data_IF_116725552709
#
_entry.id   IF_116725552709
#
_cell.length_a   1.000
_cell.length_b   1.000
_cell.length_c   1.000
_cell.angle_alpha   90.00
_cell.angle_beta   90.00
_cell.angle_gamma   90.00
#
_symmetry.space_group_name_H-M   'P 1'
#
loop_
_entity.id
_entity.type
_entity.pdbx_description
1 polymer ?
#
# COMPACT_ATOMS: atom_id res chain seq x y z
N UNK A 1 -40.76 43.68 18.69
CA UNK A 1 -39.10 43.19 18.93
C UNK A 1 -39.05 42.05 19.76
N UNK A 2 -39.05 40.71 18.95
CA UNK A 2 -38.77 39.52 19.40
C UNK A 2 -37.53 39.19 19.62
N UNK A 3 -36.85 39.23 20.60
CA UNK A 3 -35.31 38.51 20.00
C UNK A 3 -35.65 37.39 20.69
N UNK A 4 -34.78 36.13 19.67
CA UNK A 4 -34.95 34.84 19.16
C UNK A 4 -33.69 34.40 19.82
N UNK A 5 -33.31 33.50 21.04
CA UNK A 5 -32.02 33.20 21.69
C UNK A 5 -31.77 31.95 20.66
N UNK A 6 -30.34 31.44 20.00
CA UNK A 6 -30.10 30.88 19.67
C UNK A 6 -29.31 30.08 20.38
N UNK A 7 -29.57 28.75 20.94
CA UNK A 7 -28.80 27.82 21.41
C UNK A 7 -27.90 27.02 21.10
N UNK A 8 -26.36 26.94 21.14
CA UNK A 8 -25.47 26.74 20.29
C UNK A 8 -25.40 25.34 21.10
N UNK A 9 -25.88 23.82 20.07
CA UNK A 9 -25.27 22.71 20.67
C UNK A 9 -24.09 22.18 20.49
N UNK A 10 -23.21 22.47 21.22
CA UNK A 10 -21.48 21.54 21.42
C UNK A 10 -22.07 20.41 21.34
N UNK A 11 -21.72 19.73 20.18
CA UNK A 11 -21.41 18.25 20.09
C UNK A 11 -20.20 17.95 20.60
N UNK A 12 -20.27 17.25 21.98
CA UNK A 12 -18.75 16.94 22.32
C UNK A 12 -18.64 15.30 21.15
N UNK A 13 -17.21 15.74 20.46
CA UNK A 13 -17.24 14.32 20.08
C UNK A 13 -15.61 13.99 20.94
N UNK A 14 -16.52 12.98 21.65
CA UNK A 14 -15.62 11.97 22.43
C UNK A 14 -14.97 11.26 21.59
N UNK A 15 -13.48 11.55 21.64
CA UNK A 15 -12.18 10.81 21.66
C UNK A 15 -12.92 9.44 22.51
N UNK A 16 -13.02 8.72 21.24
CA UNK A 16 -13.13 7.32 21.57
C UNK A 16 -11.92 6.60 20.87
N UNK A 17 -11.00 6.39 22.29
CA UNK A 17 -9.85 5.52 22.35
C UNK A 17 -9.91 4.40 22.08
N UNK A 18 -10.08 4.17 20.52
CA UNK A 18 -9.90 2.38 20.15
C UNK A 18 -9.23 1.75 21.10
N UNK A 19 -10.22 0.95 21.56
CA UNK A 19 -9.79 -0.08 22.28
C UNK A 19 -8.28 -1.39 22.00
N UNK A 20 -7.25 -1.46 23.16
CA UNK A 20 -6.27 -1.88 22.13
C UNK A 20 -6.31 -3.23 21.22
N UNK A 21 -5.74 -3.22 20.01
CA UNK A 21 -6.22 -4.04 18.92
C UNK A 21 -5.83 -5.91 19.37
N UNK A 22 -6.18 -6.43 19.62
CA UNK A 22 -5.87 -8.48 20.24
C UNK A 22 -4.62 -8.64 19.08
N UNK A 23 -3.97 -8.52 19.88
CA UNK A 23 -2.57 -9.40 19.35
C UNK A 23 -2.61 -10.49 18.24
N UNK A 24 -2.30 -10.38 17.18
CA UNK A 24 -2.46 -11.35 15.92
C UNK A 24 -3.89 -11.94 15.27
N UNK A 25 -4.25 -10.61 15.06
CA UNK A 25 -5.87 -10.39 13.97
C UNK A 25 -5.14 -9.80 12.66
N UNK A 26 -5.49 -10.83 11.85
CA UNK A 26 -5.83 -10.34 10.55
C UNK A 26 -7.05 -10.23 9.43
N UNK A 27 -7.01 -9.30 8.75
CA UNK A 27 -7.92 -8.67 8.29
C UNK A 27 -7.71 -9.09 6.60
N UNK A 28 -7.90 -10.06 6.01
CA UNK A 28 -7.82 -10.28 4.56
C UNK A 28 -9.38 -9.50 4.15
N UNK A 29 -8.59 -9.11 2.40
CA UNK A 29 -9.77 -8.41 1.38
C UNK A 29 -11.37 -9.17 1.90
N UNK A 30 -11.90 -10.64 2.69
CA UNK A 30 -12.96 -10.78 2.26
C UNK A 30 -13.36 -10.27 3.81
N UNK A 31 -12.55 -10.04 4.49
CA UNK A 31 -13.18 -9.00 5.82
C UNK A 31 -13.18 -7.62 5.38
N UNK A 32 -11.88 -7.02 4.84
CA UNK A 32 -11.99 -5.37 4.60
C UNK A 32 -13.31 -4.90 3.76
N UNK A 33 -13.79 -5.66 2.70
CA UNK A 33 -14.75 -5.24 2.04
C UNK A 33 -16.16 -5.14 2.75
N UNK A 34 -16.50 -6.07 3.42
CA UNK A 34 -17.73 -5.71 4.49
C UNK A 34 -17.45 -4.99 5.72
N UNK A 35 -16.32 -4.62 5.93
CA UNK A 35 -15.93 -3.82 7.11
C UNK A 35 -16.12 -2.25 6.60
N UNK A 36 -15.76 -2.09 5.42
CA UNK A 36 -15.61 -0.88 4.07
C UNK A 36 -16.97 -0.69 4.10
N UNK A 37 -17.99 -1.07 3.85
CA UNK A 37 -19.19 -1.20 3.87
C UNK A 37 -19.86 -0.57 4.70
N UNK A 38 -19.39 -1.01 6.28
CA UNK A 38 -19.73 -0.70 7.75
C UNK A 38 -19.08 0.65 8.16
N UNK A 39 -18.03 1.37 7.30
CA UNK A 39 -17.66 2.52 7.78
C UNK A 39 -16.68 2.00 8.49
N UNK A 40 -15.67 1.21 8.52
CA UNK A 40 -14.58 1.03 9.43
C UNK A 40 -13.46 2.00 8.32
N UNK A 41 -12.72 2.66 9.71
CA UNK A 41 -11.51 3.52 8.92
C UNK A 41 -10.73 3.20 8.16
N UNK A 42 -10.28 1.94 8.87
CA UNK A 42 -9.19 1.02 8.33
C UNK A 42 -9.05 0.24 6.44
N UNK A 43 -10.70 -0.15 7.20
CA UNK A 43 -11.08 -0.84 5.73
C UNK A 43 -11.58 0.28 4.80
N UNK A 44 -11.72 1.65 4.93
CA UNK A 44 -12.22 2.43 4.03
C UNK A 44 -11.00 3.16 3.71
N UNK A 45 -10.06 3.30 4.15
CA UNK A 45 -8.89 3.41 3.86
C UNK A 45 -8.20 2.64 2.47
N UNK A 46 -8.25 1.64 2.86
CA UNK A 46 -8.04 -0.09 1.60
C UNK A 46 -8.61 -0.26 0.93
N UNK A 47 -9.94 0.29 0.96
CA UNK A 47 -11.48 0.10 -0.07
C UNK A 47 -12.55 1.24 -0.81
N UNK A 48 -12.40 1.29 -1.46
CA UNK A 48 -13.50 2.23 -1.87
C UNK A 48 -14.55 1.16 -2.89
N UNK A 49 -15.84 1.67 -2.54
CA UNK A 49 -16.84 0.70 -2.44
C UNK A 49 -17.12 1.15 -4.42
N UNK A 50 -18.05 0.59 -5.20
CA UNK A 50 -18.64 1.06 -6.13
C UNK A 50 -19.54 1.92 -6.36
N UNK A 51 -19.46 3.23 -7.46
CA UNK A 51 -19.76 4.47 -7.36
C UNK A 51 -19.46 5.79 -6.47
N UNK A 52 -18.62 5.43 -5.14
CA UNK A 52 -18.12 5.87 -4.35
C UNK A 52 -16.78 6.70 -5.13
N UNK A 53 -16.95 8.07 -4.75
CA UNK A 53 -15.86 8.82 -4.98
C UNK A 53 -14.15 8.39 -4.94
N UNK A 54 -13.60 8.40 -5.70
CA UNK A 54 -11.95 7.42 -5.88
C UNK A 54 -11.33 8.70 -4.65
N UNK A 55 -10.65 7.93 -3.75
CA UNK A 55 -9.89 8.93 -2.52
C UNK A 55 -8.71 9.34 -3.40
N UNK A 56 -7.63 10.47 -2.85
CA UNK A 56 -6.86 11.43 -3.38
C UNK A 56 -7.16 12.19 -4.91
N UNK A 57 -8.19 11.59 -5.63
CA UNK A 57 -8.48 11.96 -7.10
C UNK A 57 -9.14 13.55 -6.66
N UNK A 58 -9.42 14.19 -7.64
CA UNK A 58 -10.34 15.32 -7.94
C UNK A 58 -11.60 14.86 -8.01
N UNK A 59 -12.66 16.21 -7.57
CA UNK A 59 -13.62 15.72 -7.32
C UNK A 59 -14.09 15.69 -8.02
N UNK A 60 -15.51 14.76 -8.20
CA UNK A 60 -16.07 13.84 -9.38
C UNK A 60 -15.65 12.58 -10.25
N UNK A 61 -14.39 11.84 -9.67
CA UNK A 61 -14.30 10.55 -10.57
C UNK A 61 -14.52 9.64 -9.25
N UNK A 62 -15.58 8.89 -9.60
CA UNK A 62 -16.23 7.46 -8.60
C UNK A 62 -15.63 6.16 -9.36
N UNK A 63 -15.74 5.64 -8.37
CA UNK A 63 -15.38 4.04 -8.63
C UNK A 63 -16.48 3.08 -9.61
N UNK A 64 -15.74 2.58 -10.41
CA UNK A 64 -16.93 1.50 -11.24
C UNK A 64 -17.64 1.20 -10.71
N UNK A 65 -19.20 1.02 -11.26
CA UNK A 65 -20.41 0.76 -10.60
C UNK A 65 -20.66 -0.69 -10.39
N UNK A 66 -20.04 -1.75 -11.01
CA UNK A 66 -19.52 -3.20 -11.10
C UNK A 66 -19.00 -3.87 -9.96
N UNK A 67 -18.14 -2.97 -9.31
CA UNK A 67 -16.84 -3.34 -8.60
C UNK A 67 -16.52 -2.43 -7.35
N UNK A 68 -16.14 -3.34 -6.24
CA UNK A 68 -15.30 -2.43 -5.56
C UNK A 68 -13.59 -2.45 -5.61
N UNK A 69 -13.39 -1.21 -5.38
CA UNK A 69 -11.66 -1.02 -5.89
C UNK A 69 -10.78 -0.79 -4.38
N UNK A 70 -9.57 -1.56 -4.39
CA UNK A 70 -8.48 -1.11 -4.13
C UNK A 70 -8.10 0.26 -3.76
N UNK A 71 -8.07 0.78 -2.68
CA UNK A 71 -7.65 2.62 -2.86
C UNK A 71 -6.00 2.63 -3.30
N UNK A 72 -5.93 3.28 -4.06
CA UNK A 72 -4.28 3.41 -4.78
C UNK A 72 -4.12 4.48 -3.58
N UNK A 73 -3.41 4.16 -3.07
CA UNK A 73 -2.61 4.83 -1.99
C UNK A 73 -1.42 5.81 -2.65
N UNK A 74 -1.40 6.87 -2.61
CA UNK A 74 0.31 7.72 -3.55
C UNK A 74 1.07 7.59 -1.85
N UNK A 75 2.68 7.31 -2.56
CA UNK A 75 3.46 7.46 -1.19
C UNK A 75 4.67 8.15 -2.09
N UNK A 76 6.01 7.70 -1.30
CA UNK A 76 7.07 8.50 -1.62
C UNK A 76 8.07 7.10 -1.55
N UNK A 77 8.80 7.10 -2.05
CA UNK A 77 9.46 5.44 -1.90
C UNK A 77 11.48 5.42 -2.38
N UNK A 78 12.18 5.71 -2.05
CA UNK A 78 13.45 5.65 -2.55
C UNK A 78 13.83 7.36 -3.36
N UNK A 79 13.09 8.50 -2.73
CA UNK A 79 12.88 9.71 -3.45
C UNK A 79 12.29 10.21 -4.78
N UNK A 80 11.45 8.95 -5.42
CA UNK A 80 10.56 8.86 -6.40
C UNK A 80 9.30 8.86 -5.70
N UNK A 81 8.47 9.23 -6.75
CA UNK A 81 6.75 8.95 -6.28
C UNK A 81 6.13 7.39 -6.55
N UNK A 82 5.73 7.02 -5.96
CA UNK A 82 5.13 5.46 -5.87
C UNK A 82 3.70 5.57 -5.59
N UNK A 83 3.34 4.75 -5.97
CA UNK A 83 1.63 4.34 -5.35
C UNK A 83 1.88 2.72 -5.34
N UNK A 84 0.67 2.44 -3.76
CA UNK A 84 0.81 1.41 -3.58
C UNK A 84 -0.81 0.68 -3.25
N UNK A 85 -1.62 -0.16 -3.00
CA UNK A 85 -2.42 -0.95 -2.50
C UNK A 85 -2.31 -1.78 -1.63
N UNK A 86 -3.38 -2.27 -0.32
CA UNK A 86 -3.67 -2.53 0.78
C UNK A 86 -4.50 -3.51 0.75
N UNK A 87 -4.25 -5.11 0.50
CA UNK A 87 -4.89 -6.39 0.65
C UNK A 87 -5.47 -6.98 1.84
N UNK A 88 -3.89 -7.31 2.90
CA UNK A 88 -4.38 -7.20 4.10
C UNK A 88 -3.23 -6.50 5.42
N UNK A 89 -4.39 -6.61 6.53
CA UNK A 89 -3.75 -5.86 7.79
C UNK A 89 -3.17 -6.77 8.64
N UNK A 90 -2.49 -6.88 9.17
CA UNK A 90 -2.00 -7.45 9.72
C UNK A 90 -1.86 -6.63 11.63
N UNK A 91 -2.17 -7.05 12.66
CA UNK A 91 -1.96 -6.37 14.09
C UNK A 91 -1.72 -7.27 15.02
N UNK A 92 -0.44 -7.07 15.47
CA UNK A 92 0.64 -7.96 16.62
C UNK A 92 1.01 -9.21 16.21
N UNK A 93 1.31 -9.33 14.77
CA UNK A 93 2.39 -10.50 14.72
C UNK A 93 3.32 -9.81 14.53
N UNK A 94 4.13 -11.21 14.87
CA UNK A 94 6.07 -10.74 14.74
C UNK A 94 6.63 -11.06 13.48
N UNK A 95 6.09 -11.94 12.48
CA UNK A 95 6.35 -12.04 11.39
C UNK A 95 5.52 -12.55 10.68
N UNK A 96 5.63 -12.73 9.29
CA UNK A 96 4.77 -13.17 8.34
C UNK A 96 5.49 -14.46 7.49
N UNK A 97 5.44 -15.44 7.04
CA UNK A 97 5.58 -16.55 5.88
C UNK A 97 5.33 -16.60 4.70
N UNK A 98 6.50 -16.96 3.46
CA UNK A 98 5.69 -17.40 1.96
C UNK A 98 4.71 -18.68 2.21
N UNK A 99 3.68 -18.90 1.78
CA UNK A 99 2.63 -19.78 2.03
C UNK A 99 3.16 -20.55 0.08
N UNK A 100 3.11 -21.87 -0.05
CA UNK A 100 3.10 -22.53 -1.21
C UNK A 100 2.17 -22.57 -2.19
N UNK A 101 2.04 -22.18 -3.37
CA UNK A 101 1.54 -22.29 -4.51
C UNK A 101 1.97 -23.28 -5.12
N UNK A 102 1.23 -23.75 -5.79
CA UNK A 102 0.87 -24.63 -7.18
C UNK A 102 0.37 -24.51 -8.42
N UNK A 103 1.44 -24.91 -8.96
CA UNK A 103 1.09 -24.76 -10.80
C UNK A 103 1.64 -25.58 -11.48
N UNK A 104 0.32 -26.16 -12.04
CA UNK A 104 0.72 -27.49 -13.00
C UNK A 104 1.24 -26.77 -14.07
N UNK A 105 2.29 -28.11 -14.55
CA UNK A 105 3.10 -27.94 -15.62
C UNK A 105 3.10 -28.93 -16.36
N UNK A 106 3.10 -29.09 -17.69
CA UNK A 106 3.67 -30.70 -18.36
C UNK A 106 5.08 -30.68 -18.85
N UNK A 107 5.60 -29.85 -18.34
CA UNK A 107 7.54 -29.75 -19.01
C UNK A 107 8.10 -28.23 -18.91
N UNK A 108 9.18 -27.95 -19.65
CA UNK A 108 9.88 -26.46 -19.33
C UNK A 108 10.36 -26.70 -20.61
N UNK A 109 10.12 -24.83 -21.38
CA UNK A 109 10.61 -24.61 -22.72
C UNK A 109 12.42 -25.01 -22.25
N UNK A 110 13.37 -24.51 -23.28
CA UNK A 110 14.88 -24.52 -23.93
C UNK A 110 15.46 -23.91 -22.73
N UNK A 111 14.77 -22.78 -22.18
CA UNK A 111 14.72 -21.61 -21.46
C UNK A 111 14.65 -21.64 -20.55
N UNK A 112 14.34 -22.81 -19.43
CA UNK A 112 13.83 -23.30 -18.18
C UNK A 112 12.29 -22.44 -17.95
N UNK A 113 11.44 -21.93 -19.40
CA UNK A 113 10.30 -21.58 -18.96
C UNK A 113 9.11 -22.39 -18.38
N UNK A 114 8.28 -22.33 -17.67
CA UNK A 114 7.19 -23.07 -17.46
C UNK A 114 6.22 -23.84 -18.01
N UNK A 115 5.72 -24.58 -18.61
CA UNK A 115 4.96 -24.87 -19.56
C UNK A 115 3.36 -25.25 -19.24
N UNK A 116 2.72 -24.53 -18.45
CA UNK A 116 1.41 -24.13 -17.74
C UNK A 116 0.78 -25.29 -18.63
N UNK A 117 0.26 -26.29 -17.67
CA UNK A 117 -1.35 -27.24 -18.42
C UNK A 117 -2.14 -26.12 -18.72
N UNK A 118 -2.56 -26.10 -19.61
CA UNK A 118 -3.55 -25.06 -20.06
C UNK A 118 -5.35 -25.41 -19.49
N UNK A 119 -6.12 -24.35 -18.92
CA UNK A 119 -6.89 -24.49 -18.37
C UNK A 119 -6.95 -25.37 -16.49
N UNK A 120 -6.12 -25.23 -16.34
CA UNK A 120 -5.29 -25.45 -14.94
C UNK A 120 -5.62 -24.13 -14.18
N UNK A 121 -5.71 -24.20 -12.89
CA UNK A 121 -6.06 -23.43 -11.56
C UNK A 121 -4.80 -23.54 -11.14
N UNK A 122 -4.52 -22.12 -10.63
CA UNK A 122 -3.09 -22.46 -9.57
C UNK A 122 -3.99 -22.96 -8.48
N UNK A 123 -3.21 -23.71 -7.63
CA UNK A 123 -3.99 -24.39 -6.16
C UNK A 123 -3.20 -24.02 -5.13
N UNK A 124 -3.49 -23.21 -3.96
CA UNK A 124 -3.15 -22.20 -2.79
C UNK A 124 -3.09 -23.32 -1.92
N UNK A 125 -1.63 -23.00 -0.84
CA UNK A 125 -1.86 -23.82 -0.08
C UNK A 125 -2.94 -23.96 1.31
N UNK A 126 -3.36 -22.29 1.33
CA UNK A 126 -3.73 -22.36 2.40
C UNK A 126 -5.19 -21.16 2.25
N UNK A 127 -6.37 -21.46 2.28
CA UNK A 127 -7.20 -20.29 2.04
C UNK A 127 -7.35 -19.06 3.28
N UNK A 128 -7.82 -18.16 2.54
CA UNK A 128 -7.99 -16.64 3.51
C UNK A 128 -8.13 -16.84 5.13
N UNK A 129 -9.28 -18.00 5.33
CA UNK A 129 -10.18 -18.11 6.72
C UNK A 129 -8.85 -19.12 7.17
N UNK A 130 -7.44 -19.23 7.11
CA UNK A 130 -6.36 -20.03 7.54
C UNK A 130 -5.97 -18.99 8.73
N UNK A 131 -5.62 -19.19 9.96
CA UNK A 131 -4.38 -18.25 10.72
C UNK A 131 -3.40 -18.27 10.12
N UNK A 132 -3.05 -18.95 8.59
CA UNK A 132 -1.64 -19.21 8.44
C UNK A 132 -1.33 -18.67 7.27
N UNK A 133 -2.52 -18.43 6.56
CA UNK A 133 -2.87 -17.61 5.34
C UNK A 133 -1.65 -16.38 5.05
N UNK A 134 -1.04 -15.89 3.98
CA UNK A 134 -0.44 -14.96 3.32
C UNK A 134 -0.37 -14.52 2.08
N UNK A 135 -0.83 -13.09 1.86
CA UNK A 135 -0.81 -13.15 -0.05
C UNK A 135 0.87 -13.37 -0.32
N UNK A 136 1.82 -14.23 0.32
CA UNK A 136 3.59 -14.05 -0.35
C UNK A 136 3.28 -15.75 -0.25
N UNK A 137 3.48 -16.21 -1.79
CA UNK A 137 3.67 -17.37 -2.44
C UNK A 137 4.86 -17.81 -2.27
N UNK A 138 5.97 -18.84 -1.87
CA UNK A 138 6.70 -19.86 -2.94
C UNK A 138 6.19 -20.28 -3.93
N UNK A 139 6.45 -20.53 -4.66
CA UNK A 139 5.61 -21.22 -6.05
C UNK A 139 6.61 -22.28 -6.01
N UNK A 140 5.60 -23.44 -6.40
CA UNK A 140 6.42 -24.94 -6.77
C UNK A 140 5.25 -25.48 -8.04
N UNK A 141 6.31 -25.97 -9.42
CA UNK A 141 5.81 -26.11 -10.16
C UNK A 141 5.14 -28.05 -10.28
N UNK A 142 4.35 -28.42 -10.26
CA UNK A 142 4.17 -29.70 -10.27
C UNK A 142 4.13 -30.33 -12.18
N UNK A 143 5.00 -30.98 -11.85
CA UNK A 143 4.85 -31.77 -13.11
C UNK A 143 4.20 -33.12 -13.26
N UNK A 144 3.12 -32.99 -14.42
CA UNK A 144 1.84 -33.42 -14.43
C UNK A 144 2.81 -34.09 -16.08
N UNK A 145 1.78 -35.75 -16.30
CA UNK A 145 1.80 -36.27 -17.65
C UNK A 145 0.92 -35.51 -18.59
N UNK A 146 1.00 -35.47 -19.97
CA UNK A 146 0.13 -35.47 -20.93
C UNK A 146 -1.12 -36.24 -20.46
N UNK A 147 -2.38 -34.79 -20.58
CA UNK A 147 -3.84 -35.41 -20.82
C UNK A 147 -4.46 -35.38 -19.32
N UNK A 148 -3.36 -35.00 -18.01
CA UNK A 148 -3.91 -35.33 -17.20
C UNK A 148 -5.24 -33.78 -16.88
N UNK A 149 -5.93 -34.45 -16.21
CA UNK A 149 -6.79 -33.71 -16.03
C UNK A 149 -6.81 -32.73 -14.87
N UNK A 150 -6.99 -31.51 -15.45
CA UNK A 150 -7.23 -29.87 -15.16
C UNK A 150 -7.45 -29.90 -13.34
N UNK A 151 -8.71 -30.54 -12.95
CA UNK A 151 -9.21 -30.20 -11.94
C UNK A 151 -8.90 -31.33 -10.89
N UNK A 152 -8.07 -32.69 -11.24
CA UNK A 152 -8.11 -33.90 -10.66
C UNK A 152 -7.08 -33.36 -9.36
N UNK A 153 -6.53 -32.19 -9.06
CA UNK A 153 -5.88 -31.62 -7.87
C UNK A 153 -6.59 -30.04 -7.79
N UNK A 154 -6.73 -29.85 -6.16
CA UNK A 154 -8.04 -28.86 -6.16
C UNK A 154 -7.06 -28.22 -4.10
N UNK A 155 -5.98 -28.79 -4.42
CA UNK A 155 -5.60 -28.79 -2.91
C UNK A 155 -4.30 -28.72 -2.55
N UNK A 156 -3.63 -28.39 -1.46
CA UNK A 156 -2.18 -28.76 -1.17
C UNK A 156 -2.18 -30.23 -0.57
N UNK A 157 -3.12 -30.89 0.15
CA UNK A 157 -2.66 -32.14 0.55
C UNK A 157 -3.29 -33.00 -1.01
N UNK A 158 -3.68 -32.76 -2.10
CA UNK A 158 -4.12 -33.40 -2.85
C UNK A 158 -2.62 -33.76 -3.79
N UNK A 159 -1.95 -32.07 -3.67
CA UNK A 159 -0.72 -32.35 -4.60
C UNK A 159 0.20 -33.19 -3.74
N UNK A 160 0.29 -33.17 -2.70
CA UNK A 160 1.46 -33.98 -1.56
C UNK A 160 1.20 -35.22 -1.79
N UNK A 161 -0.31 -35.86 -1.58
CA UNK A 161 -0.36 -37.10 -1.71
C UNK A 161 -0.59 -38.11 -3.23
N UNK A 162 -0.66 -36.51 -3.86
CA UNK A 162 -0.35 -37.33 -5.43
C UNK A 162 1.09 -37.94 -6.00
N UNK A 163 2.11 -37.87 -5.32
CA UNK A 163 3.70 -37.88 -5.73
C UNK A 163 3.91 -37.50 -6.65
N UNK A 164 3.41 -36.39 -7.43
CA UNK A 164 4.35 -36.00 -8.37
C UNK A 164 5.50 -35.00 -8.05
N UNK A 165 6.61 -34.57 -8.98
CA UNK A 165 7.61 -34.05 -9.11
C UNK A 165 7.39 -32.19 -8.88
N UNK A 166 7.69 -31.86 -7.72
CA UNK A 166 7.95 -30.51 -7.78
C UNK A 166 9.11 -30.09 -7.94
N UNK A 167 9.01 -28.72 -8.49
CA UNK A 167 10.53 -28.04 -9.00
C UNK A 167 10.08 -26.11 -8.37
N UNK A 168 10.42 -25.60 -7.13
CA UNK A 168 10.62 -24.82 -6.70
C UNK A 168 10.69 -23.54 -7.99
N UNK A 169 9.84 -22.80 -8.19
CA UNK A 169 9.66 -21.53 -8.72
C UNK A 169 9.97 -19.91 -7.76
N UNK A 170 9.74 -19.17 -8.77
CA UNK A 170 9.73 -17.49 -8.14
C UNK A 170 8.90 -17.86 -6.91
N UNK A 171 9.04 -16.54 -6.17
CA UNK A 171 7.95 -15.93 -5.34
C UNK A 171 7.02 -15.16 -6.37
N UNK A 172 5.81 -15.43 -5.32
CA UNK A 172 4.57 -14.28 -6.07
C UNK A 172 3.93 -13.79 -5.06
N UNK A 173 3.25 -12.55 -5.61
CA UNK A 173 2.36 -11.88 -4.47
C UNK A 173 0.95 -11.91 -5.29
N UNK A 174 0.16 -12.38 -4.13
CA UNK A 174 -1.32 -12.89 -4.79
C UNK A 174 -2.33 -12.58 -3.89
N UNK A 175 -3.01 -11.65 -3.22
CA UNK A 175 -4.05 -11.44 -2.57
C UNK A 175 -5.51 -12.74 -2.93
N UNK A 176 -5.86 -13.63 -2.30
CA UNK A 176 -7.18 -14.15 -2.36
C UNK A 176 -8.10 -13.08 -1.74
N UNK A 177 -9.08 -13.32 -2.55
CA UNK A 177 -10.37 -12.21 -2.24
C UNK A 177 -11.62 -12.27 -2.77
N UNK A 178 -12.52 -11.12 -2.93
CA UNK A 178 -13.96 -11.42 -3.54
C UNK A 178 -13.23 -10.94 -5.25
N UNK A 179 -14.63 -11.66 -5.94
CA UNK A 179 -14.39 -11.55 -7.49
C UNK A 179 -14.74 -10.37 -7.93
N UNK A 180 -15.35 -9.16 -7.20
CA UNK A 180 -15.92 -7.87 -7.16
C UNK A 180 -15.15 -6.83 -6.76
N UNK A 181 -13.51 -7.49 -6.92
CA UNK A 181 -12.49 -6.45 -5.98
C UNK A 181 -10.88 -6.45 -7.30
N UNK A 182 -10.82 -4.95 -7.52
CA UNK A 182 -9.36 -4.93 -8.01
C UNK A 182 -8.91 -3.64 -7.84
N UNK A 183 -7.92 -3.04 -8.86
CA UNK A 183 -7.44 -2.00 -8.41
C UNK A 183 -8.44 -0.33 -8.73
N UNK A 184 -8.88 0.10 -7.69
CA UNK A 184 -9.83 0.98 -7.86
C UNK A 184 -9.12 2.17 -9.21
N UNK A 185 -10.28 2.23 -10.00
CA UNK A 185 -10.06 3.05 -10.71
C UNK A 185 -11.69 3.69 -11.78
N UNK A 186 -12.00 5.07 -12.08
CA UNK A 186 -12.84 5.75 -12.72
C UNK A 186 -13.35 5.04 -14.14
N UNK A 187 -14.76 5.31 -14.71
CA UNK A 187 -15.49 4.86 -15.09
C UNK A 187 -15.18 4.74 -16.27
N UNK A 188 -14.51 3.80 -17.25
CA UNK A 188 -14.37 3.43 -18.36
C UNK A 188 -12.70 3.76 -18.57
N UNK A 189 -11.96 3.83 -17.43
CA UNK A 189 -10.68 4.07 -17.71
C UNK A 189 -9.63 3.61 -16.77
N UNK A 190 -8.76 2.99 -17.25
CA UNK A 190 -7.45 2.37 -16.42
C UNK A 190 -7.28 3.25 -15.06
N UNK A 191 -6.74 2.21 -14.12
CA UNK A 191 -6.13 2.86 -12.55
C UNK A 191 -4.70 3.61 -12.78
N UNK A 192 -4.99 4.91 -12.29
CA UNK A 192 -3.89 5.78 -12.57
C UNK A 192 -3.47 6.39 -11.16
N UNK A 193 -2.25 7.14 -11.26
CA UNK A 193 -1.48 7.62 -9.84
C UNK A 193 -2.22 8.89 -9.97
N UNK A 194 -2.71 8.98 -8.65
CA UNK A 194 -3.20 10.42 -8.01
C UNK A 194 -2.88 11.75 -8.44
N UNK A 195 -1.69 11.68 -8.26
CA UNK A 195 -0.90 12.93 -8.97
C UNK A 195 -0.41 12.96 -9.78
N UNK A 196 0.41 12.30 -10.34
CA UNK A 196 1.23 12.18 -11.64
C UNK A 196 0.38 11.90 -12.90
N UNK A 197 -1.16 11.12 -12.67
CA UNK A 197 -1.90 11.19 -13.96
C UNK A 197 -0.91 9.42 -14.09
N UNK A 198 -0.14 9.39 -13.96
CA UNK A 198 0.71 7.72 -14.80
C UNK A 198 0.06 6.38 -14.75
N UNK A 199 0.04 5.87 -15.82
CA UNK A 199 -0.66 4.50 -15.34
C UNK A 199 -0.43 3.55 -14.47
N UNK A 200 -1.09 3.08 -13.71
CA UNK A 200 -0.88 1.58 -12.82
C UNK A 200 -1.03 0.45 -13.15
N UNK A 201 0.00 -0.40 -12.68
CA UNK A 201 -0.75 -1.59 -13.07
C UNK A 201 -1.97 -2.05 -12.74
N UNK A 202 -3.17 -2.43 -14.11
CA UNK A 202 -4.00 -3.13 -13.72
C UNK A 202 -4.46 -4.88 -13.49
N UNK A 203 -4.73 -5.12 -12.47
CA UNK A 203 -5.19 -6.69 -12.57
C UNK A 203 -6.42 -7.25 -12.62
N UNK A 204 -7.20 -7.70 -13.47
CA UNK A 204 -8.37 -8.68 -13.00
C UNK A 204 -8.16 -9.97 -12.02
N UNK A 205 -9.38 -9.94 -11.60
CA UNK A 205 -9.37 -11.33 -10.80
C UNK A 205 -9.32 -12.45 -11.74
N UNK A 206 -8.76 -13.55 -11.18
CA UNK A 206 -8.15 -14.60 -11.44
C UNK A 206 -8.88 -16.27 -11.00
N UNK A 207 -9.44 -17.05 -11.57
CA UNK A 207 -10.16 -18.14 -10.48
C UNK A 207 -8.82 -18.98 -10.15
N UNK A 208 -8.81 -19.61 -8.57
CA UNK A 208 -8.07 -20.43 -8.20
C UNK A 208 -8.77 -21.29 -7.34
N UNK A 209 -7.89 -22.33 -6.91
CA UNK A 209 -8.26 -23.37 -5.90
C UNK A 209 -7.26 -23.76 -4.68
N UNK A 210 -8.13 -23.14 -3.40
CA UNK A 210 -7.80 -23.12 -2.33
C UNK A 210 -8.68 -24.34 -1.42
N UNK A 211 -7.43 -24.75 -0.57
CA UNK A 211 -8.32 -25.94 0.63
C UNK A 211 -9.80 -26.73 -0.42
N UNK A 212 -9.31 -27.07 -1.61
CA UNK A 212 -10.38 -27.62 -2.44
C UNK A 212 -11.40 -27.03 -2.77
N UNK A 213 -11.72 -25.56 -2.55
CA UNK A 213 -12.84 -24.61 -2.88
C UNK A 213 -12.43 -23.57 -4.07
N UNK A 214 -12.92 -23.71 -5.00
CA UNK A 214 -12.84 -22.33 -6.12
C UNK A 214 -12.97 -21.15 -4.91
N UNK A 215 -11.88 -20.21 -5.38
CA UNK A 215 -11.72 -19.32 -4.95
C UNK A 215 -11.42 -17.86 -5.97
N UNK A 216 -11.12 -16.65 -5.69
CA UNK A 216 -10.56 -15.13 -6.45
C UNK A 216 -9.15 -15.08 -6.20
N UNK A 217 -8.57 -14.62 -6.89
CA UNK A 217 -7.20 -13.91 -6.92
C UNK A 217 -6.84 -13.10 -7.80
N UNK A 218 -6.30 -11.89 -6.95
CA UNK A 218 -5.46 -10.85 -7.78
C UNK A 218 -4.07 -11.03 -7.71
N UNK A 219 -3.69 -11.02 -8.65
CA UNK A 219 -2.15 -11.24 -8.81
C UNK A 219 -1.54 -10.53 -9.29
N UNK A 220 -0.24 -9.83 -8.75
CA UNK A 220 0.48 -8.51 -8.32
C UNK A 220 1.73 -9.36 -9.43
N UNK A 221 1.74 -10.21 -9.87
CA UNK A 221 3.00 -10.83 -10.38
C UNK A 221 4.14 -11.48 -9.79
N UNK A 222 5.28 -11.21 -9.96
CA UNK A 222 6.27 -12.61 -9.45
C UNK A 222 7.41 -11.48 -8.97
N UNK A 223 8.05 -12.02 -8.05
CA UNK A 223 9.25 -11.58 -7.22
C UNK A 223 9.00 -9.84 -6.64
N UNK A 224 7.96 -9.77 -6.11
CA UNK A 224 7.42 -8.58 -5.63
C UNK A 224 8.35 -8.28 -4.38
N UNK A 225 8.39 -9.78 -3.72
CA UNK A 225 8.68 -8.90 -2.19
C UNK A 225 10.23 -10.26 -2.21
N UNK A 226 10.68 -10.49 -0.94
CA UNK A 226 12.38 -11.25 -0.82
C UNK A 226 11.52 -11.89 0.67
N UNK A 227 12.45 -13.03 0.55
CA UNK A 227 12.05 -14.22 1.98
C UNK A 227 13.60 -13.94 2.62
N UNK A 228 13.65 -14.80 3.90
CA UNK A 228 15.22 -15.20 4.25
C UNK A 228 14.52 -16.99 4.21
N UNK A 229 15.72 -17.63 4.44
CA UNK A 229 15.94 -19.00 4.16
C UNK A 229 14.90 -19.90 4.66
N UNK A 230 14.30 -18.93 6.17
CA UNK A 230 13.26 -19.99 6.41
C UNK A 230 11.52 -19.24 5.81
N UNK A 231 11.69 -18.94 4.58
CA UNK A 231 10.76 -18.28 3.73
C UNK A 231 9.83 -16.91 4.61
N UNK A 232 10.53 -16.31 5.49
CA UNK A 232 10.05 -15.28 6.50
C UNK A 232 10.24 -14.29 5.42
N UNK A 233 8.85 -13.74 5.29
CA UNK A 233 8.91 -12.26 4.17
C UNK A 233 9.72 -10.89 4.79
N UNK A 234 10.89 -10.13 4.59
CA UNK A 234 11.33 -9.23 4.37
C UNK A 234 10.34 -8.06 4.85
N UNK A 235 9.70 -7.57 6.06
CA UNK A 235 9.29 -6.13 6.22
C UNK A 235 10.43 -4.72 5.41
N UNK A 236 9.15 -3.71 4.98
CA UNK A 236 9.97 -2.61 4.90
C UNK A 236 9.12 -1.61 6.09
N UNK A 237 9.75 -0.68 6.27
CA UNK A 237 9.40 0.60 7.23
C UNK A 237 8.31 1.41 6.32
N UNK A 238 7.16 1.61 6.54
CA UNK A 238 6.13 2.52 6.47
C UNK A 238 5.56 3.45 7.00
N UNK A 239 6.10 4.92 6.78
CA UNK A 239 6.14 6.10 7.47
C UNK A 239 5.41 6.89 7.23
N UNK A 240 4.22 6.93 8.30
CA UNK A 240 3.02 7.87 8.11
C UNK A 240 3.41 9.06 8.67
N UNK A 241 3.35 9.88 8.43
CA UNK A 241 3.63 11.59 8.91
C UNK A 241 2.48 11.72 10.03
N UNK A 242 2.47 12.58 11.33
CA UNK A 242 1.73 12.64 12.23
C UNK A 242 2.24 14.16 12.98
N UNK A 243 1.17 14.81 13.59
CA UNK A 243 1.53 16.05 14.20
C UNK A 243 1.42 15.73 15.78
N UNK A 244 1.56 16.04 16.66
CA UNK A 244 0.93 15.76 18.47
C UNK A 244 -0.17 16.42 18.32
N UNK A 245 -0.84 16.37 18.81
CA UNK A 245 -1.74 16.84 19.62
C UNK A 245 -1.54 17.40 20.77
N UNK A 246 -2.53 17.84 21.37
CA UNK A 246 -3.01 19.12 22.27
C UNK A 246 -2.63 18.07 23.62
N UNK A 247 -2.98 17.04 23.46
CA UNK A 247 -2.78 16.09 24.93
C UNK A 247 -1.37 15.06 24.67
N UNK A 248 -0.27 15.68 23.58
CA UNK A 248 0.63 15.13 23.06
C UNK A 248 0.64 13.73 22.07
N UNK A 249 -0.58 12.96 21.82
CA UNK A 249 -0.31 12.09 21.42
C UNK A 249 -0.12 12.30 19.59
N UNK A 250 0.63 11.19 19.12
CA UNK A 250 0.59 11.54 17.09
C UNK A 250 -0.77 10.74 16.61
N UNK A 251 -0.50 12.55 15.88
CA UNK A 251 -2.42 12.58 15.19
C UNK A 251 -1.84 12.65 13.33
N UNK A 252 -2.10 11.19 12.87
CA UNK A 252 -1.72 11.19 11.12
C UNK A 252 -2.21 12.22 10.57
N UNK A 253 -1.44 12.79 10.15
CA UNK A 253 -1.90 13.60 8.57
C UNK A 253 -2.20 13.28 7.31
N UNK A 254 -2.72 13.94 6.69
CA UNK A 254 -3.50 13.55 5.30
C UNK A 254 -2.26 14.10 3.99
N UNK A 255 -1.23 13.32 3.81
CA UNK A 255 0.01 13.21 3.28
C UNK A 255 0.47 12.13 2.75
N UNK A 256 0.68 11.54 1.80
CA UNK A 256 1.50 10.32 1.18
C UNK A 256 2.55 9.82 1.97
N UNK A 257 2.54 8.85 2.57
CA UNK A 257 3.25 8.13 3.85
C UNK A 257 4.82 7.82 2.45
N UNK A 258 5.97 7.95 3.69
CA UNK A 258 7.47 7.14 2.70
C UNK A 258 7.30 5.75 2.95
N UNK A 259 7.66 4.94 1.89
CA UNK A 259 7.95 3.33 1.93
C UNK A 259 9.72 3.18 1.68
N UNK A 260 9.76 2.76 3.13
CA UNK A 260 11.22 2.37 2.90
C UNK A 260 11.94 1.20 1.95
N UNK A 261 13.11 1.15 2.09
CA UNK A 261 13.57 -0.34 1.33
C UNK A 261 13.74 -1.12 2.16
N UNK A 262 13.86 -1.56 3.44
CA UNK A 262 14.15 -2.16 4.44
C UNK A 262 13.77 -2.11 5.59
N UNK A 263 13.84 -3.05 6.65
CA UNK A 263 13.26 -2.84 8.14
C UNK A 263 13.94 -1.48 8.47
N UNK A 264 13.08 -0.89 9.58
CA UNK A 264 13.41 0.28 10.33
C UNK A 264 14.88 0.35 11.15
N UNK A 265 15.64 1.24 10.59
CA UNK A 265 17.07 1.52 10.76
C UNK A 265 17.80 0.79 9.83
N UNK A 266 17.49 -0.31 8.65
CA UNK A 266 18.14 -1.15 8.11
C UNK A 266 17.72 -0.62 6.43
N UNK A 267 17.62 0.30 6.61
CA UNK A 267 17.43 0.46 4.90
C UNK A 267 18.81 -0.08 3.59
N UNK A 268 17.72 -0.50 2.65
CA UNK A 268 18.78 -1.32 1.14
C UNK A 268 18.78 -0.41 0.58
N UNK A 269 19.50 -0.75 -0.67
CA UNK A 269 19.00 -0.55 -1.90
C UNK A 269 18.26 -1.06 -2.35
N UNK A 270 17.11 0.13 -3.47
CA UNK A 270 15.89 -0.01 -3.75
C UNK A 270 16.17 -1.11 -5.35
N UNK A 271 15.51 -2.01 -5.07
CA UNK A 271 15.78 -2.80 -5.75
C UNK A 271 14.53 -3.52 -6.95
N UNK A 272 14.08 -2.81 -7.76
CA UNK A 272 13.14 -3.31 -9.16
C UNK A 272 12.91 -3.61 -10.15
N UNK A 273 13.58 -4.80 -10.36
CA UNK A 273 13.85 -5.16 -11.68
C UNK A 273 12.36 -5.01 -12.60
N UNK A 274 12.48 -5.25 -13.76
CA UNK A 274 11.45 -4.78 -14.72
C UNK A 274 10.34 -3.65 -14.61
N UNK A 275 11.03 -2.46 -13.91
CA UNK A 275 10.01 -1.47 -12.87
C UNK A 275 9.23 -1.82 -11.67
N UNK A 276 9.62 -3.48 -11.25
CA UNK A 276 8.79 -3.60 -9.89
C UNK A 276 9.56 -4.06 -8.84
N UNK A 277 9.35 -3.33 -7.62
CA UNK A 277 9.91 -3.12 -7.03
C UNK A 277 9.92 -4.80 -5.86
N UNK A 278 10.71 -4.80 -5.17
CA UNK A 278 11.31 -6.32 -4.54
C UNK A 278 10.92 -6.05 -3.26
N UNK A 279 10.64 -4.51 -3.01
CA UNK A 279 10.61 -4.17 -1.43
C UNK A 279 9.40 -3.23 -1.08
N UNK A 280 8.73 -3.14 -0.21
CA UNK A 280 7.70 -2.56 0.58
C UNK A 280 6.00 -3.40 -0.01
N UNK A 281 6.21 -4.80 -0.14
CA UNK A 281 4.81 -5.71 0.05
C UNK A 281 4.10 -5.81 1.35
N UNK A 282 5.51 -6.08 2.33
CA UNK A 282 5.17 -5.96 3.44
C UNK A 282 5.84 -5.37 4.16
N UNK A 283 4.93 -4.55 5.04
CA UNK A 283 5.36 -2.94 5.20
C UNK A 283 5.12 -2.82 6.70
N UNK A 284 6.01 -2.56 8.09
CA UNK A 284 5.76 -2.10 9.06
C UNK A 284 5.42 -0.98 9.18
N UNK A 285 4.15 -0.36 10.04
CA UNK A 285 4.12 0.66 10.00
C UNK A 285 4.21 1.77 10.97
N UNK A 286 4.81 2.83 11.18
CA UNK A 286 5.17 3.42 11.99
C UNK A 286 4.37 5.17 12.00
N UNK A 287 3.95 5.72 12.85
CA UNK A 287 3.77 7.16 13.21
C UNK A 287 5.10 7.84 13.34
N UNK A 288 5.38 8.94 12.22
CA UNK A 288 6.44 9.55 12.50
C UNK A 288 6.05 11.02 13.06
N UNK A 289 6.52 11.29 13.79
CA UNK A 289 5.92 12.70 14.30
C UNK A 289 7.25 14.03 13.79
N UNK A 290 6.34 14.71 13.06
CA UNK A 290 7.12 15.57 12.53
C UNK A 290 7.17 17.65 13.29
N UNK A 291 6.15 17.47 14.43
CA UNK A 291 5.95 19.05 15.05
C UNK A 291 7.03 19.20 15.54
N UNK A 292 6.96 20.57 15.04
CA UNK A 292 8.38 21.34 15.29
C UNK A 292 8.43 21.68 17.20
N UNK A 293 9.79 21.61 16.97
CA UNK A 293 10.36 21.74 18.57
C UNK A 293 10.84 23.72 18.39
N UNK A 294 10.28 24.18 19.65
CA UNK A 294 11.00 25.64 19.83
C UNK A 294 12.20 25.60 19.49
N UNK A 295 12.06 26.52 18.66
CA UNK A 295 13.81 27.09 17.67
C UNK A 295 14.17 26.00 16.66
N UNK A 296 13.39 24.84 16.25
CA UNK A 296 13.91 24.39 14.65
C UNK A 296 12.88 24.89 13.74
N UNK A 297 13.17 24.79 12.18
CA UNK A 297 12.65 25.10 11.39
C UNK A 297 10.94 24.34 11.43
N UNK A 298 10.12 25.07 10.81
CA UNK A 298 8.95 24.22 10.51
C UNK A 298 8.67 23.50 9.53
N UNK A 299 8.37 22.07 9.42
CA UNK A 299 8.07 21.46 8.85
C UNK A 299 7.05 21.80 6.97
N UNK A 300 7.64 21.75 6.14
CA UNK A 300 6.70 22.27 5.11
C UNK A 300 5.81 20.84 4.43
N UNK A 301 4.69 21.36 3.65
CA UNK A 301 4.35 19.90 2.88
C UNK A 301 3.95 20.46 1.39
N UNK A 302 4.70 20.23 0.49
CA UNK A 302 4.74 20.97 -0.91
C UNK A 302 3.07 20.97 -1.33
N UNK A 303 2.75 21.68 -2.03
CA UNK A 303 1.14 22.16 -2.78
C UNK A 303 1.27 22.94 -3.98
N UNK A 304 1.37 22.51 -4.88
CA UNK A 304 1.30 23.10 -6.30
C UNK A 304 0.37 24.24 -6.27
N UNK A 305 0.60 25.13 -6.61
CA UNK A 305 -0.46 26.37 -7.01
C UNK A 305 -1.29 26.20 -8.06
N UNK A 306 -1.35 24.91 -8.82
CA UNK A 306 -2.25 24.38 -9.45
C UNK A 306 -3.51 23.85 -9.18
N UNK A 307 -3.21 23.38 -7.54
CA UNK A 307 -4.34 22.97 -6.90
C UNK A 307 -4.48 23.82 -5.52
N UNK A 308 -5.63 24.65 -5.93
CA UNK A 308 -5.83 25.63 -4.64
C UNK A 308 -6.98 25.06 -3.75
N UNK A 309 -7.74 24.22 -4.42
CA UNK A 309 -8.76 23.50 -3.27
C UNK A 309 -7.62 22.83 -2.37
N UNK A 310 -7.32 21.40 -2.85
CA UNK A 310 -6.34 20.93 -1.81
C UNK A 310 -5.52 21.50 -1.22
N UNK A 311 -5.13 22.99 -1.34
CA UNK A 311 -3.80 23.53 -0.29
C UNK A 311 -5.01 24.23 0.51
N UNK A 312 -6.28 24.61 0.22
CA UNK A 312 -7.15 25.32 0.86
C UNK A 312 -7.69 24.56 2.21
N UNK A 313 -7.92 23.14 1.79
CA UNK A 313 -8.39 21.93 2.62
C UNK A 313 -7.20 21.82 3.39
N UNK A 314 -6.13 21.20 3.35
CA UNK A 314 -5.18 21.17 4.23
C UNK A 314 -4.43 22.54 4.86
N UNK A 315 -4.84 23.91 4.88
CA UNK A 315 -4.63 25.21 5.54
C UNK A 315 -5.75 25.08 6.67
N UNK A 316 -7.03 24.42 6.34
CA UNK A 316 -7.98 24.08 7.33
C UNK A 316 -7.79 23.20 8.46
N UNK A 317 -7.09 22.13 8.05
CA UNK A 317 -7.20 21.09 8.99
C UNK A 317 -5.92 21.17 9.90
N UNK A 318 -4.63 21.76 9.11
CA UNK A 318 -3.03 21.69 9.35
C UNK A 318 -2.95 23.00 9.99
N UNK A 319 -2.82 23.91 9.09
CA UNK A 319 -3.12 25.89 9.59
C UNK A 319 -2.22 25.83 8.20
N UNK A 320 -1.98 27.19 7.95
CA UNK A 320 -1.37 28.20 6.88
C UNK A 320 0.29 27.74 6.80
N UNK A 321 0.36 27.56 8.30
CA UNK A 321 2.23 27.66 8.59
C UNK A 321 2.66 25.98 7.95
N UNK A 322 2.48 25.17 7.77
CA UNK A 322 2.76 23.79 6.99
C UNK A 322 2.28 23.92 5.67
N UNK A 323 2.12 24.98 5.27
CA UNK A 323 2.02 24.97 3.47
C UNK A 323 2.64 25.96 3.35
N UNK A 324 3.95 26.39 3.11
CA UNK A 324 4.50 27.69 2.60
C UNK A 324 4.04 27.76 0.96
N UNK A 325 4.03 29.04 0.60
CA UNK A 325 3.84 29.03 -0.60
C UNK A 325 5.23 28.81 -1.43
N UNK A 326 4.73 27.72 -2.83
CA UNK A 326 5.80 27.73 -3.79
C UNK A 326 6.18 29.12 -4.36
N UNK A 327 7.87 29.43 -4.78
CA UNK A 327 8.12 30.16 -5.40
C UNK A 327 7.81 30.32 -7.14
N UNK A 328 7.67 31.08 -7.41
CA UNK A 328 7.61 31.30 -9.42
C UNK A 328 8.55 30.51 -10.14
N UNK A 329 9.78 29.67 -9.22
CA UNK A 329 10.60 28.96 -9.78
C UNK A 329 10.13 27.12 -9.77
N UNK A 330 9.72 27.15 -8.66
CA UNK A 330 8.80 25.82 -8.02
C UNK A 330 7.85 25.64 -9.39
N UNK A 331 6.95 26.45 -9.12
CA UNK A 331 5.91 26.41 -9.92
C UNK A 331 6.11 26.22 -11.60
N UNK A 332 7.25 26.72 -11.87
CA UNK A 332 7.61 26.35 -13.45
C UNK A 332 8.59 25.02 -13.57
N UNK A 333 8.29 24.31 -12.70
CA UNK A 333 9.10 23.02 -12.87
C UNK A 333 8.17 22.21 -13.85
N UNK A 334 8.02 21.33 -15.00
CA UNK A 334 7.40 20.67 -15.40
C UNK A 334 6.85 19.35 -14.29
N UNK A 335 8.14 18.88 -13.73
CA UNK A 335 7.55 17.66 -13.02
C UNK A 335 6.99 18.21 -11.42
N UNK A 336 6.81 19.34 -10.93
CA UNK A 336 6.16 19.76 -9.97
C UNK A 336 5.25 19.23 -9.25
N UNK A 337 3.98 18.24 -9.83
CA UNK A 337 3.69 17.54 -9.64
C UNK A 337 4.06 16.10 -8.44
N UNK A 338 4.97 16.09 -9.20
CA UNK A 338 5.50 14.84 -8.46
C UNK A 338 6.29 15.31 -6.92
N UNK A 339 6.17 16.15 -6.68
CA UNK A 339 6.47 16.94 -4.93
C UNK A 339 5.54 17.39 -4.51
N UNK A 340 4.24 17.27 -4.78
CA UNK A 340 2.50 17.24 -4.39
C UNK A 340 2.87 16.25 -3.20
N UNK A 341 2.28 16.93 -2.13
CA UNK A 341 2.27 16.64 -0.58
C UNK A 341 3.80 15.74 0.03
N UNK A 342 5.18 16.01 -0.87
CA UNK A 342 5.83 16.16 -0.65
C UNK A 342 6.36 17.14 0.89
N UNK A 343 6.89 15.84 2.23
CA UNK A 343 7.11 16.68 3.11
C UNK A 343 9.05 16.91 3.10
N UNK A 344 8.93 18.08 3.42
CA UNK A 344 10.15 19.16 3.45
C UNK A 344 10.68 19.06 5.44
N UNK A 345 12.07 19.12 5.67
CA UNK A 345 12.26 19.04 6.91
C UNK A 345 11.81 20.68 7.60
N UNK A 346 12.06 21.53 6.38
CA UNK A 346 11.91 23.13 6.40
C UNK A 346 11.60 23.42 5.02
N UNK A 347 10.23 24.30 5.41
CA UNK A 347 9.05 24.45 4.82
C UNK A 347 9.42 25.77 3.53
N UNK A 348 10.37 26.82 4.40
CA UNK A 348 11.07 27.72 3.70
C UNK A 348 11.78 27.42 2.17
N UNK A 349 12.09 26.46 2.34
CA UNK A 349 13.25 25.63 1.08
C UNK A 349 11.96 26.50 -0.31
N UNK A 350 10.44 25.66 -0.17
CA UNK A 350 9.58 26.06 -1.39
C UNK A 350 9.51 27.55 -2.12
N UNK A 351 10.14 28.52 -1.08
CA UNK A 351 10.48 30.00 -1.45
C UNK A 351 11.93 30.00 -1.92
N UNK A 352 12.43 29.29 -2.46
CA UNK A 352 13.95 29.66 -2.73
C UNK A 352 13.91 29.04 -4.09
N UNK A 353 14.74 30.00 -5.18
CA UNK A 353 15.09 29.77 -6.68
C UNK A 353 15.56 28.51 -7.07
N UNK A 354 16.32 27.93 -5.89
CA UNK A 354 16.89 26.43 -6.31
C UNK A 354 16.44 24.97 -6.05
N UNK A 355 14.57 25.72 -5.30
CA UNK A 355 13.71 24.50 -5.40
C UNK A 355 13.94 23.24 -6.57
N UNK A 356 14.11 21.93 -6.46
CA UNK A 356 14.18 20.84 -5.36
C UNK A 356 15.06 21.15 -4.56
N UNK A 357 16.17 21.55 -5.30
CA UNK A 357 17.34 21.31 -3.99
C UNK A 357 17.76 21.91 -3.23
N UNK A 358 16.84 22.99 -2.60
CA UNK A 358 17.35 23.23 -1.25
C UNK A 358 16.39 22.51 -0.43
N UNK A 359 15.64 21.97 -0.46
CA UNK A 359 14.96 21.00 0.29
C UNK A 359 15.64 20.19 0.71
N UNK A 360 15.08 19.33 2.37
CA UNK A 360 15.66 18.57 3.22
C UNK A 360 14.46 17.66 3.03
N UNK A 361 14.76 16.94 1.73
CA UNK A 361 13.25 15.80 1.96
C UNK A 361 13.11 14.71 2.71
N UNK A 362 11.74 14.83 3.32
CA UNK A 362 11.69 13.67 4.07
C UNK A 362 10.76 12.24 3.34
N UNK A 363 11.33 11.47 1.94
CA UNK A 363 10.36 11.00 1.20
C UNK A 363 11.42 9.68 0.84
N UNK A 364 12.76 9.33 1.63
CA UNK A 364 13.23 8.23 1.78
C UNK A 364 13.35 7.38 2.72
N UNK A 365 13.70 6.55 2.77
CA UNK A 365 13.71 5.94 4.59
C UNK A 365 14.80 6.65 4.96
N UNK A 366 15.90 6.73 4.44
CA UNK A 366 17.16 7.03 5.32
C UNK A 366 17.28 8.82 5.26
N UNK A 367 16.33 9.35 4.83
CA UNK A 367 16.58 11.39 4.99
C UNK A 367 15.28 10.89 6.22
N UNK A 368 14.22 10.18 6.34
CA UNK A 368 13.57 10.12 7.78
C UNK A 368 13.65 9.75 8.83
N UNK A 369 14.94 8.65 9.08
CA UNK A 369 15.55 8.52 9.91
C UNK A 369 16.49 9.02 10.21
N UNK A 370 17.37 9.57 8.97
CA UNK A 370 18.88 10.35 9.24
C UNK A 370 18.32 12.15 9.67
N UNK A 371 17.12 12.05 9.25
CA UNK A 371 17.01 13.72 10.21
C UNK A 371 15.82 14.02 11.35
N UNK A 372 14.98 12.78 11.49
CA UNK A 372 14.35 12.55 12.94
C UNK A 372 15.01 12.44 14.00
N UNK A 373 14.71 12.92 15.42
CA UNK A 373 14.69 11.85 16.28
C UNK A 373 14.39 10.59 16.51
N UNK A 374 15.53 9.81 17.43
CA UNK A 374 14.47 8.41 17.78
C UNK A 374 12.81 8.28 18.06
N UNK A 375 12.76 9.70 18.84
CA UNK A 375 11.77 9.64 19.90
C UNK A 375 10.66 10.13 18.41
N UNK A 376 10.53 10.67 17.41
CA UNK A 376 10.07 11.20 16.33
C UNK A 376 9.10 9.66 15.89
N UNK A 377 9.53 8.50 16.08
CA UNK A 377 8.99 7.26 15.50
C UNK A 377 7.64 6.55 16.74
N UNK A 378 7.01 6.36 16.63
CA UNK A 378 5.84 5.10 17.18
C UNK A 378 5.44 4.03 16.62
N UNK A 379 5.88 2.66 17.13
CA UNK A 379 5.33 1.84 16.21
C UNK A 379 4.50 1.01 16.67
N UNK A 380 3.52 1.01 15.74
CA UNK A 380 1.80 0.97 15.48
C UNK A 380 1.74 -0.75 15.74
N UNK A 381 2.47 -1.49 15.98
CA UNK A 381 2.66 -2.69 15.75
C UNK A 381 1.83 -3.50 15.00
N UNK A 382 0.99 -2.68 14.13
CA UNK A 382 0.94 -3.23 12.35
C UNK A 382 2.02 -3.40 11.15
N UNK A 383 1.19 -4.44 10.94
CA UNK A 383 1.95 -4.40 9.00
C UNK A 383 0.55 -4.30 8.61
N UNK A 384 0.93 -4.23 7.26
CA UNK A 384 -0.11 -4.09 5.41
C UNK A 384 0.87 -4.77 4.48
N UNK A 385 0.16 -5.40 4.04
CA UNK A 385 0.48 -5.95 2.75
C UNK A 385 -0.31 -5.51 1.98
N UNK A 386 0.44 -5.70 0.27
CA UNK A 386 0.05 -5.35 -1.03
C UNK A 386 1.12 -4.81 -1.68
N UNK A 387 0.89 -4.67 -2.94
CA UNK A 387 2.19 -4.46 -3.66
C UNK A 387 1.62 -2.93 -4.09
N UNK A 388 3.36 -2.30 -4.39
CA UNK A 388 3.56 -1.19 -5.18
C UNK A 388 2.41 -1.49 -6.62
N UNK A 389 1.50 -0.66 -7.25
CA UNK A 389 0.98 -0.31 -8.17
C UNK A 389 1.56 0.75 -9.08
N UNK A 390 2.73 1.26 -8.53
CA UNK A 390 3.67 1.98 -9.77
C UNK A 390 4.69 2.74 -8.98
N UNK A 391 5.86 2.82 -9.14
CA UNK A 391 7.07 3.15 -8.79
C UNK A 391 7.81 4.27 -9.76
N UNK A 392 8.29 5.14 -9.51
CA UNK A 392 9.42 5.58 -10.96
C UNK A 392 10.37 5.88 -10.83
N UNK A 393 10.87 4.69 -9.74
CA UNK A 393 12.62 4.54 -9.90
C UNK A 393 13.05 3.99 -10.78
N UNK A 394 14.27 4.34 -11.34
CA UNK A 394 14.74 3.12 -12.04
C UNK A 394 15.66 2.38 -11.14
N UNK A 395 15.47 1.42 -11.39
CA UNK A 395 16.43 -0.06 -10.74
C UNK A 395 17.94 0.44 -11.57
N UNK A 396 19.02 0.55 -10.64
CA UNK A 396 20.32 0.25 -11.26
C UNK A 396 20.59 -0.35 -12.27
#
# INVERSE_FOLDING_TARGET
>A
MRFANAAALLLAVSACTEPPRATGSLRTLDDLVPAARAGDADATASIVLRGQQLPWQSSGLVQEPDRDGLVVQPAFADARPAAFVTTEIWDGFPRVWAQPIYILVTGFDPQGGPQRLAGANSIFGLGPKSRFYSPYWQTFYVMVPSGFATDSLRSSEAVINSGLPLTPGPLRFCALGPREVEVAHPVGQGPVHPFTGDALLSRLPAQAWADGELTWVLDFGLDRYRVNDNLVVQEAALFRFALLGADGTPQPIPVPPVVGTGPFRTPRAADAPNGLPRFGALRHEYLTTITPRAGQPVPGIFVSASRPALRQQLIAQLGQVFLPLPSGAAERLPEREQYTLRVALDGSCFGLTDFPNSCTWLDTQGAVEGNLPSTAFTDTKRFSSGAFVFFDGVAP
#
